data_IF_247330187769
#
_entry.id   IF_247330187769
#
_cell.length_a   1.000
_cell.length_b   1.000
_cell.length_c   1.000
_cell.angle_alpha   90.00
_cell.angle_beta   90.00
_cell.angle_gamma   90.00
#
_symmetry.space_group_name_H-M   'P 1'
#
loop_
_entity.id
_entity.type
_entity.pdbx_description
1 polymer ?
#
# COMPACT_ATOMS: atom_id res chain seq x y z
N UNK A 1 9.48 12.56 32.19
CA UNK A 1 10.65 12.78 30.06
C UNK A 1 9.97 11.90 30.23
N UNK A 2 8.24 12.30 29.18
CA UNK A 2 7.64 10.94 27.75
C UNK A 2 8.31 10.80 27.02
N UNK A 3 8.95 9.24 26.87
CA UNK A 3 10.21 8.84 26.17
C UNK A 3 8.43 8.54 25.00
N UNK A 4 9.01 9.45 23.61
CA UNK A 4 8.71 10.14 22.36
C UNK A 4 8.47 8.39 21.95
N UNK A 5 7.63 7.31 21.87
CA UNK A 5 7.73 5.84 21.34
C UNK A 5 8.52 6.31 19.70
N UNK A 6 9.54 5.70 19.37
CA UNK A 6 9.82 5.68 18.15
C UNK A 6 10.06 4.33 17.21
N UNK A 7 8.76 4.31 16.24
CA UNK A 7 8.88 3.52 15.45
C UNK A 7 10.06 3.32 14.48
N UNK A 8 11.06 2.60 14.60
CA UNK A 8 12.36 2.22 14.12
C UNK A 8 12.13 1.63 12.67
N UNK A 9 12.94 2.06 11.57
CA UNK A 9 12.78 0.61 10.69
C UNK A 9 12.87 -0.75 11.11
N UNK A 10 13.82 -0.60 11.81
CA UNK A 10 14.08 -1.84 12.56
C UNK A 10 13.04 -2.66 12.88
N UNK A 11 12.42 -2.43 13.45
CA UNK A 11 11.21 -2.97 14.51
C UNK A 11 9.99 -3.26 13.59
N UNK A 12 9.88 -2.46 12.40
CA UNK A 12 8.94 -2.55 11.29
C UNK A 12 9.36 -4.21 10.34
N UNK A 13 10.37 -3.66 10.07
CA UNK A 13 11.10 -4.64 9.45
C UNK A 13 10.49 -6.32 10.22
N UNK A 14 11.49 -6.57 11.14
CA UNK A 14 10.83 -7.34 12.14
C UNK A 14 9.52 -7.93 12.14
N UNK A 15 8.43 -6.94 12.51
CA UNK A 15 7.93 -7.54 12.64
C UNK A 15 7.04 -8.13 11.28
N UNK A 16 7.10 -7.31 10.11
CA UNK A 16 6.97 -7.49 9.21
C UNK A 16 7.25 -9.28 8.92
N UNK A 17 8.95 -9.58 9.35
CA UNK A 17 9.29 -10.81 9.04
C UNK A 17 8.49 -12.04 10.03
N UNK A 18 8.55 -11.60 10.83
CA UNK A 18 7.42 -12.49 11.73
C UNK A 18 5.96 -12.81 11.26
N UNK A 19 5.63 -11.77 10.85
CA UNK A 19 4.12 -12.29 10.13
C UNK A 19 4.30 -13.05 8.44
N UNK A 20 5.30 -12.98 8.06
CA UNK A 20 5.60 -13.97 6.92
C UNK A 20 5.95 -14.92 7.33
N UNK A 21 7.17 -15.47 8.37
CA UNK A 21 7.17 -16.77 8.90
C UNK A 21 5.72 -17.42 9.76
N UNK A 22 4.91 -16.40 9.90
CA UNK A 22 3.63 -17.20 10.81
C UNK A 22 2.76 -17.12 9.86
N UNK A 23 2.99 -17.38 8.24
CA UNK A 23 2.36 -17.60 7.09
C UNK A 23 1.18 -16.32 6.94
N UNK A 24 1.60 -15.41 7.72
CA UNK A 24 0.70 -14.32 7.04
C UNK A 24 0.94 -13.36 5.23
N UNK A 25 0.30 -13.32 5.03
CA UNK A 25 0.24 -12.74 3.75
C UNK A 25 0.25 -11.00 3.85
N UNK A 26 1.76 -10.66 4.21
CA UNK A 26 1.38 -8.79 4.08
C UNK A 26 1.21 -8.24 2.70
N UNK A 27 0.00 -7.51 2.93
CA UNK A 27 -0.46 -6.85 1.62
C UNK A 27 -0.45 -5.08 1.52
N UNK A 28 0.05 -4.71 3.07
CA UNK A 28 0.15 -2.75 3.17
C UNK A 28 0.96 -2.77 4.26
N UNK A 29 1.18 -1.58 4.48
CA UNK A 29 2.08 -0.89 5.74
C UNK A 29 1.59 0.43 5.64
N UNK A 30 0.39 0.73 6.91
CA UNK A 30 0.35 2.32 6.95
C UNK A 30 1.26 2.86 8.29
N UNK A 31 1.54 4.22 8.65
CA UNK A 31 2.65 5.13 9.35
C UNK A 31 1.85 6.04 9.67
N UNK A 32 1.88 5.78 10.90
CA UNK A 32 0.85 7.25 11.67
C UNK A 32 1.55 7.62 12.96
N UNK A 33 2.12 8.82 13.19
CA UNK A 33 2.96 9.46 14.23
C UNK A 33 2.69 8.17 15.90
N UNK A 34 1.68 8.00 15.67
CA UNK A 34 1.17 7.50 17.31
C UNK A 34 1.28 5.48 17.07
N UNK A 35 1.04 5.37 15.94
CA UNK A 35 0.84 3.77 15.86
C UNK A 35 1.37 3.33 13.94
N UNK A 36 1.94 1.99 14.06
CA UNK A 36 1.49 1.60 12.29
C UNK A 36 1.09 0.06 12.19
N UNK A 37 0.31 -0.14 11.47
CA UNK A 37 -0.73 -0.68 11.17
C UNK A 37 -0.25 -1.70 9.93
N UNK A 38 -0.55 -3.11 10.01
CA UNK A 38 0.31 -3.56 9.05
C UNK A 38 -0.91 -4.86 8.28
N UNK A 39 -1.36 -4.32 7.55
CA UNK A 39 -2.47 -5.32 6.64
C UNK A 39 -1.82 -6.77 5.73
N UNK A 40 -2.48 -7.61 6.80
CA UNK A 40 -2.37 -8.86 5.76
C UNK A 40 -3.71 -9.62 5.68
N UNK A 41 -3.36 -10.36 4.72
CA UNK A 41 -4.99 -10.32 3.63
C UNK A 41 -4.34 -11.32 2.47
N UNK A 42 -5.06 -12.14 2.04
CA UNK A 42 -4.87 -12.59 0.47
C UNK A 42 -5.04 -11.59 -0.49
N UNK A 43 -4.21 -11.48 -1.54
CA UNK A 43 -4.33 -10.57 -2.85
C UNK A 43 -5.78 -10.96 -3.20
N UNK A 44 -6.72 -10.12 -2.50
CA UNK A 44 -8.17 -10.56 -3.55
C UNK A 44 -7.30 -9.25 -4.62
N UNK A 45 -6.87 -9.58 -5.88
CA UNK A 45 -6.22 -9.00 -6.98
C UNK A 45 -6.02 -7.31 -6.52
N UNK A 46 -4.91 -6.59 -6.35
CA UNK A 46 -4.84 -5.64 -6.86
C UNK A 46 -5.68 -5.23 -7.66
N UNK A 47 -6.22 -4.10 -7.42
CA UNK A 47 -7.41 -3.43 -8.59
C UNK A 47 -7.00 -3.60 -10.09
N UNK A 48 -7.24 -4.74 -10.86
CA UNK A 48 -6.69 -4.91 -11.83
C UNK A 48 -7.59 -4.45 -12.82
N UNK A 49 -7.04 -3.36 -12.77
CA UNK A 49 -7.17 -1.96 -13.63
C UNK A 49 -8.75 -2.71 -14.91
N UNK A 50 -9.89 -2.52 -14.44
CA UNK A 50 -11.07 -3.48 -14.89
C UNK A 50 -10.30 -2.59 -16.67
N UNK A 51 -10.13 -4.13 -17.53
CA UNK A 51 -10.29 -3.23 -19.24
C UNK A 51 -10.80 -2.46 -19.61
N UNK A 52 -11.93 -2.52 -18.87
CA UNK A 52 -12.89 -1.16 -19.27
C UNK A 52 -12.34 0.45 -18.57
N UNK A 53 -11.43 0.48 -17.50
CA UNK A 53 -11.16 1.20 -16.91
C UNK A 53 -9.84 1.52 -17.30
N UNK A 54 -8.98 0.79 -17.95
CA UNK A 54 -7.73 0.86 -18.76
C UNK A 54 -8.27 1.75 -20.25
N UNK A 55 -9.25 1.10 -20.77
CA UNK A 55 -9.56 1.48 -22.29
C UNK A 55 -10.21 3.42 -21.65
N UNK A 56 -10.84 3.63 -20.82
CA UNK A 56 -11.35 4.53 -20.04
C UNK A 56 -10.26 5.95 -19.85
N UNK A 57 -9.02 5.44 -19.09
CA UNK A 57 -7.63 6.13 -19.17
C UNK A 57 -7.37 6.58 -20.48
N UNK A 58 -7.19 5.42 -21.53
CA UNK A 58 -6.68 5.60 -22.58
C UNK A 58 -7.53 7.00 -23.47
N UNK A 59 -9.04 6.37 -23.44
CA UNK A 59 -9.91 7.54 -24.53
C UNK A 59 -9.65 9.21 -23.45
N UNK A 60 -9.60 9.29 -22.26
CA UNK A 60 -9.38 10.52 -21.67
C UNK A 60 -7.93 10.82 -21.70
N UNK A 61 -6.92 10.62 -21.87
CA UNK A 61 -6.11 11.28 -22.03
C UNK A 61 -6.19 12.03 -23.51
N UNK A 62 -6.83 11.49 -24.73
CA UNK A 62 -6.81 11.92 -26.11
C UNK A 62 -7.35 13.24 -26.06
N UNK A 63 -8.13 13.66 -24.75
CA UNK A 63 -9.19 14.98 -24.82
C UNK A 63 -8.71 16.13 -24.09
N UNK A 64 -7.22 16.10 -23.89
CA UNK A 64 -6.17 17.36 -23.34
C UNK A 64 -5.54 17.81 -24.43
N UNK A 65 -5.16 16.87 -25.76
CA UNK A 65 -4.23 17.56 -26.60
C UNK A 65 -5.08 18.27 -27.67
N UNK A 66 -5.56 18.97 -27.01
CA UNK A 66 -5.89 20.42 -28.19
C UNK A 66 -5.13 21.56 -28.00
N UNK A 67 -3.75 21.48 -29.17
CA UNK A 67 -2.90 22.51 -29.15
C UNK A 67 -3.56 24.12 -29.72
N UNK A 68 -3.79 24.91 -29.23
CA UNK A 68 -4.11 26.23 -29.93
C UNK A 68 -3.68 26.78 -30.93
#
# INVERSE_FOLDING_TARGET
MSRRKSFTKTAITRAVAGMQAAGLKVTGLEISPDKVVIHSGQPTKSDSANPLDVWRAKRDARATERPQ
#
